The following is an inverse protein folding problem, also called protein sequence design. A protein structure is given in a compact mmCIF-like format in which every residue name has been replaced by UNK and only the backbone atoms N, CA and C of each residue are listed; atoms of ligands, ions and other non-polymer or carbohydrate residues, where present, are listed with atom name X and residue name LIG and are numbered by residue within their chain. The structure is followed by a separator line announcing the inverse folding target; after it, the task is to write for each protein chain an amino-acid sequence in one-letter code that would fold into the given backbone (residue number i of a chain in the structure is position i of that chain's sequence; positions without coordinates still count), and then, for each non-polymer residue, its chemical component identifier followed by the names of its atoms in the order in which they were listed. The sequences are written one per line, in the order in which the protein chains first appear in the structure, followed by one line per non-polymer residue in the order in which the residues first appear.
data_IF_970986672685
#
_entry.id   IF_970986672685
#
_cell.length_a   1.000
_cell.length_b   1.000
_cell.length_c   1.000
_cell.angle_alpha   90.00
_cell.angle_beta   90.00
_cell.angle_gamma   90.00
#
_symmetry.space_group_name_H-M   'P 1'
#
loop_
_entity.id
_entity.type
_entity.pdbx_description
1 polymer ?
#
# COMPACT_ATOMS: atom_id res chain seq x y z
N UNK A 1 16.75 9.19 23.25
CA UNK A 1 15.75 9.58 22.91
C UNK A 1 14.30 8.99 22.79
N UNK A 2 13.69 9.23 23.51
CA UNK A 2 12.26 9.01 24.18
C UNK A 2 11.51 9.90 23.69
N UNK A 3 10.84 9.55 22.16
CA UNK A 3 9.63 10.15 21.57
C UNK A 3 8.61 8.84 21.38
N UNK A 4 7.35 9.70 21.22
CA UNK A 4 5.84 9.33 20.91
C UNK A 4 6.03 7.74 20.66
N UNK A 5 7.57 7.31 19.34
CA UNK A 5 7.65 5.83 19.37
C UNK A 5 7.73 4.85 20.53
N UNK A 6 8.36 5.42 21.19
CA UNK A 6 9.51 4.61 22.65
C UNK A 6 8.09 4.40 23.61
N UNK A 7 7.18 5.40 23.96
CA UNK A 7 5.96 5.40 25.00
C UNK A 7 4.92 4.72 24.41
N UNK A 8 4.87 4.37 23.34
CA UNK A 8 4.34 3.42 22.32
C UNK A 8 4.53 1.75 22.10
N UNK A 9 5.54 1.53 22.09
CA UNK A 9 6.40 0.63 21.85
C UNK A 9 6.49 -0.43 23.58
N UNK A 10 6.21 0.57 24.44
CA UNK A 10 5.84 0.10 26.14
C UNK A 10 4.52 -0.68 25.98
N UNK A 11 3.70 0.49 25.85
CA UNK A 11 2.18 0.23 25.83
C UNK A 11 1.37 -1.35 25.32
N UNK A 12 2.54 -1.26 23.68
CA UNK A 12 2.62 -2.58 23.21
C UNK A 12 2.68 -3.80 23.60
N UNK A 13 4.07 -3.81 24.49
CA UNK A 13 4.71 -4.86 25.02
C UNK A 13 4.12 -5.10 26.25
N UNK A 14 3.12 -4.43 27.25
CA UNK A 14 2.54 -4.81 28.18
C UNK A 14 0.92 -5.00 28.13
N UNK A 15 0.42 -4.76 26.57
CA UNK A 15 -1.28 -4.97 26.54
C UNK A 15 -0.61 -6.81 25.64
N UNK A 16 -0.05 -7.08 25.11
CA UNK A 16 -0.06 -8.26 23.92
C UNK A 16 0.37 -9.62 24.46
N UNK A 17 -0.54 -10.72 25.17
CA UNK A 17 -0.08 -11.87 25.48
C UNK A 17 1.17 -12.21 24.36
N UNK A 18 1.47 -12.11 23.00
CA UNK A 18 1.80 -13.09 22.16
C UNK A 18 2.87 -12.05 21.63
N UNK A 19 4.28 -11.76 22.85
CA UNK A 19 5.34 -10.67 22.67
C UNK A 19 6.78 -11.43 21.13
N UNK A 20 5.82 -11.81 20.19
CA UNK A 20 6.72 -12.27 18.97
C UNK A 20 6.89 -11.05 18.00
N UNK A 21 8.40 -10.91 17.87
CA UNK A 21 8.60 -10.28 16.69
C UNK A 21 7.65 -10.09 15.23
N UNK A 22 7.15 -10.99 14.98
CA UNK A 22 5.72 -11.08 14.37
C UNK A 22 5.09 -10.09 14.24
N UNK A 23 4.40 -10.41 15.44
CA UNK A 23 3.28 -9.13 16.22
C UNK A 23 3.92 -7.81 16.24
N UNK A 24 4.79 -7.81 16.46
CA UNK A 24 5.52 -6.37 16.86
C UNK A 24 5.35 -5.71 14.89
N UNK A 25 5.87 -6.54 14.29
CA UNK A 25 6.19 -6.00 12.89
C UNK A 25 4.19 -5.86 12.01
N UNK A 26 3.75 -6.64 12.52
CA UNK A 26 2.11 -6.49 11.99
C UNK A 26 2.05 -5.12 12.91
N UNK A 27 1.76 -5.34 14.30
CA UNK A 27 1.54 -3.83 14.66
C UNK A 27 2.11 -2.17 14.38
N UNK A 28 2.97 -2.36 13.80
CA UNK A 28 3.75 -1.37 13.15
C UNK A 28 3.36 -1.52 11.74
N UNK A 29 2.68 -2.17 11.29
CA UNK A 29 2.48 -1.95 9.52
C UNK A 29 0.80 -1.48 9.66
N UNK A 30 -0.21 -1.89 11.29
CA UNK A 30 -1.39 -1.61 10.97
C UNK A 30 -1.29 0.35 11.60
N UNK A 31 -0.55 0.56 12.10
CA UNK A 31 -0.57 1.51 12.87
C UNK A 31 0.41 2.96 12.26
N UNK A 32 1.08 2.55 11.08
CA UNK A 32 2.04 3.58 10.95
C UNK A 32 1.78 3.33 9.54
N UNK A 33 1.78 2.56 8.68
CA UNK A 33 1.97 1.75 7.37
C UNK A 33 0.45 2.55 6.16
N UNK A 34 -0.77 3.37 7.19
CA UNK A 34 -1.21 4.23 6.37
C UNK A 34 -2.75 3.64 5.59
N UNK A 35 -3.77 3.18 6.07
CA UNK A 35 -4.63 3.39 5.73
C UNK A 35 -4.76 2.04 4.08
N UNK A 36 -3.71 2.13 3.77
CA UNK A 36 -3.88 0.28 2.67
C UNK A 36 -4.02 -0.59 3.17
N UNK A 37 -5.48 -1.30 3.73
CA UNK A 37 -6.11 -2.21 3.93
C UNK A 37 -6.46 -3.08 2.72
N UNK A 38 -5.03 -4.25 2.87
CA UNK A 38 -5.27 -5.55 1.75
C UNK A 38 -4.19 -5.65 1.02
N UNK A 39 -3.81 -6.92 0.94
CA UNK A 39 -2.31 -7.55 0.47
C UNK A 39 -2.13 -6.48 -0.90
N UNK A 40 -1.32 -6.33 -1.38
CA UNK A 40 -0.13 -5.62 -2.40
C UNK A 40 -0.98 -6.02 -3.71
N UNK A 41 -1.97 -7.24 -4.10
CA UNK A 41 -2.75 -7.89 -5.01
C UNK A 41 -3.82 -7.15 -5.11
N UNK A 42 -4.23 -7.31 -3.72
CA UNK A 42 -5.57 -6.13 -3.45
C UNK A 42 -5.66 -4.79 -4.06
N UNK A 43 -4.67 -4.30 -3.45
CA UNK A 43 -4.16 -2.61 -4.08
C UNK A 43 -3.50 -2.50 -5.11
N UNK A 44 -3.28 -3.61 -5.77
CA UNK A 44 -2.71 -3.33 -7.48
C UNK A 44 -4.42 -2.94 -8.24
N UNK A 45 -5.27 -4.36 -7.60
CA UNK A 45 -6.63 -3.85 -8.31
C UNK A 45 -7.18 -2.95 -8.19
N UNK A 46 -6.81 -2.66 -7.00
CA UNK A 46 -8.30 -1.14 -6.45
C UNK A 46 -7.87 0.10 -7.20
N UNK A 47 -6.03 0.20 -7.29
CA UNK A 47 -5.50 1.98 -7.47
C UNK A 47 -6.24 2.05 -9.01
N UNK A 48 -6.83 3.45 -8.84
CA UNK A 48 -7.42 4.05 -9.80
C UNK A 48 -6.70 5.80 -9.84
N UNK A 49 -6.76 6.47 -11.27
CA UNK A 49 -6.29 7.28 -11.75
C UNK A 49 -6.87 8.76 -10.92
N UNK A 50 -6.52 8.89 -10.09
CA UNK A 50 -7.35 10.22 -9.84
C UNK A 50 -7.11 11.51 -9.99
N UNK A 51 -6.06 11.72 -10.73
CA UNK A 51 -5.54 13.02 -11.01
C UNK A 51 -4.25 12.99 -12.30
N UNK A 52 -3.15 13.30 -12.05
CA UNK A 52 -1.94 13.40 -13.14
C UNK A 52 -2.02 11.80 -13.74
N UNK A 53 -1.92 11.16 -15.21
CA UNK A 53 -1.30 10.20 -15.49
C UNK A 53 -0.24 9.57 -14.47
N UNK A 54 0.64 10.62 -14.38
CA UNK A 54 2.45 10.56 -14.35
C UNK A 54 1.95 10.36 -12.76
N UNK A 55 1.02 10.69 -12.20
CA UNK A 55 1.20 10.37 -10.52
C UNK A 55 0.53 8.85 -10.25
N UNK A 56 -0.11 8.70 -11.34
CA UNK A 56 -1.12 7.14 -11.04
C UNK A 56 -0.06 5.83 -11.61
N UNK A 57 1.07 6.55 -12.69
CA UNK A 57 1.95 5.62 -12.55
C UNK A 57 2.92 5.30 -11.75
N UNK A 58 3.35 6.67 -11.15
CA UNK A 58 4.34 6.34 -10.18
C UNK A 58 3.84 5.14 -8.67
N UNK A 59 2.74 6.01 -8.76
CA UNK A 59 2.42 4.91 -7.42
C UNK A 59 1.70 2.92 -7.96
N UNK A 60 1.63 3.31 -9.23
CA UNK A 60 0.92 2.17 -9.61
C UNK A 60 2.46 0.92 -9.48
N UNK A 61 3.83 1.70 -10.30
CA UNK A 61 5.19 1.41 -10.14
C UNK A 61 5.01 0.97 -8.61
N UNK A 62 5.14 1.42 -7.30
CA UNK A 62 5.35 1.24 -6.62
C UNK A 62 4.67 -0.29 -6.01
N UNK A 63 3.57 -0.06 -6.23
CA UNK A 63 2.87 -1.18 -5.84
C UNK A 63 3.57 -2.39 -6.70
N UNK A 64 3.96 -2.34 -7.76
CA UNK A 64 4.22 -3.74 -8.85
C UNK A 64 5.72 -4.18 -8.03
N UNK A 65 6.45 -2.99 -7.51
CA UNK A 65 7.91 -3.31 -6.66
C UNK A 65 8.21 -3.39 -5.47
N UNK A 66 6.85 -3.94 -4.76
CA UNK A 66 6.50 -4.50 -3.59
C UNK A 66 6.00 -6.27 -3.93
N UNK A 67 6.05 -6.58 -5.47
CA UNK A 67 5.52 -8.02 -5.76
C UNK A 67 6.71 -8.41 -6.45
N UNK A 68 6.74 -9.96 -6.30
CA UNK A 68 7.39 -10.94 -7.13
C UNK A 68 7.11 -11.59 -8.03
N UNK A 69 6.74 -11.95 -8.94
CA UNK A 69 6.47 -12.48 -10.49
C UNK A 69 5.03 -12.94 -10.21
N UNK A 70 4.54 -11.09 -11.00
CA UNK A 70 3.37 -11.06 -11.63
C UNK A 70 3.51 -11.00 -13.06
N UNK A 71 3.45 -11.91 -13.84
CA UNK A 71 3.20 -12.01 -15.17
C UNK A 71 2.73 -10.46 -15.75
N UNK A 72 3.49 -10.00 -17.00
CA UNK A 72 3.35 -8.63 -17.65
C UNK A 72 2.22 -8.45 -18.35
N UNK A 73 1.50 -9.60 -19.10
CA UNK A 73 0.00 -9.36 -19.70
C UNK A 73 -0.76 -8.88 -18.28
N UNK A 74 -0.46 -9.81 -17.08
CA UNK A 74 -1.56 -9.30 -15.76
C UNK A 74 -1.41 -8.18 -14.89
N UNK A 75 -0.09 -7.38 -15.08
CA UNK A 75 0.19 -5.74 -14.64
C UNK A 75 -0.23 -4.94 -15.56
N UNK A 76 -0.03 -5.31 -16.73
CA UNK A 76 -0.79 -4.62 -17.97
C UNK A 76 -2.73 -4.41 -17.95
N UNK A 77 -3.19 -5.92 -17.44
CA UNK A 77 -4.62 -5.56 -17.63
C UNK A 77 -4.68 -4.59 -15.95
N UNK A 78 -4.12 -4.62 -15.04
CA UNK A 78 -4.50 -3.81 -14.06
C UNK A 78 -4.05 -2.64 -13.92
N UNK A 79 -3.35 -2.46 -14.79
CA UNK A 79 -2.84 -0.92 -15.14
C UNK A 79 -3.68 -0.20 -16.01
N UNK A 80 -4.53 -0.74 -17.19
CA UNK A 80 -5.35 -0.52 -18.12
C UNK A 80 -7.05 -0.27 -17.34
N UNK A 81 -7.19 -0.98 -16.23
CA UNK A 81 -8.62 -0.65 -15.09
C UNK A 81 -8.72 0.12 -15.03
N UNK A 82 -6.98 0.82 -14.21
CA UNK A 82 -7.01 1.78 -13.32
C UNK A 82 -6.85 3.03 -13.64
N UNK A 83 -6.19 2.95 -14.85
CA UNK A 83 -6.33 4.03 -15.90
C UNK A 83 -7.90 4.98 -16.47
N UNK A 84 -7.99 6.16 -16.06
CA UNK A 84 -8.91 7.19 -16.43
C UNK A 84 -9.08 6.73 -18.10
N UNK A 85 -9.89 6.49 -18.76
CA UNK A 85 -10.15 6.83 -19.96
C UNK A 85 -9.90 8.67 -20.09
N UNK A 86 -9.26 8.81 -20.89
CA UNK A 86 -8.88 10.24 -21.73
C UNK A 86 -10.70 10.95 -21.11
N UNK A 87 -10.97 11.49 -20.74
CA UNK A 87 -12.03 12.42 -21.06
C UNK A 87 -11.21 13.43 -22.00
N UNK A 88 -11.55 12.84 -23.51
CA UNK A 88 -11.31 13.70 -24.49
C UNK A 88 -12.46 14.08 -25.22
N UNK A 89 -12.76 14.86 -24.16
CA UNK A 89 -14.39 15.66 -24.16
C UNK A 89 -13.31 17.53 -25.14
N UNK A 90 -14.11 17.35 -25.81
CA UNK A 90 -13.57 18.52 -27.02
C UNK A 90 -14.37 19.70 -25.81
N UNK A 91 -13.44 20.74 -25.42
CA UNK A 91 -13.68 22.45 -25.13
C UNK A 91 -12.34 23.04 -24.96
#
# INVERSE_FOLDING_TARGET
MEGYAGHRFRFWREKTKNNSWEGLKRAMVIRFGGGNRGSVFERIAAIKQAGMVQEYIRDFEVLVGQTTRIPEEQLLGYFMVGLQEEVGGPT
#
